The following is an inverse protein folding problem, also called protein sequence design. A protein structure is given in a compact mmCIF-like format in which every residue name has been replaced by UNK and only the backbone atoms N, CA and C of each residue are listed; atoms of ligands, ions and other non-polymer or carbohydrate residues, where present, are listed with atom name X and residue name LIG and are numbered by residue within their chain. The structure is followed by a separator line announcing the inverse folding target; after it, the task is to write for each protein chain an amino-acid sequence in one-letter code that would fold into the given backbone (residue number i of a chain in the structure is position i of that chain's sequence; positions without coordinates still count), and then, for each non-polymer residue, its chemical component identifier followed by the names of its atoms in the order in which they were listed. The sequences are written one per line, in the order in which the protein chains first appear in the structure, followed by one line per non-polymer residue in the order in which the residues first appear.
data_IF_449414723452
#
_entry.id   IF_449414723452
#
_cell.length_a   1.000
_cell.length_b   1.000
_cell.length_c   1.000
_cell.angle_alpha   90.00
_cell.angle_beta   90.00
_cell.angle_gamma   90.00
#
_symmetry.space_group_name_H-M   'P 1'
#
loop_
_entity.id
_entity.type
_entity.pdbx_description
1 polymer ?
#
# COMPACT_ATOMS: atom_id res chain seq x y z
N UNK A 1 7.89 -7.23 -11.10
CA UNK A 1 8.05 -8.60 -9.56
C UNK A 1 6.14 -7.80 -9.24
N UNK A 2 5.49 -9.01 -9.11
CA UNK A 2 4.45 -9.16 -8.60
C UNK A 2 4.63 -9.44 -7.06
N UNK A 3 3.91 -9.01 -6.03
CA UNK A 3 3.81 -9.56 -4.57
C UNK A 3 2.57 -9.64 -4.15
N UNK A 4 2.05 -10.62 -3.42
CA UNK A 4 0.78 -10.49 -3.04
C UNK A 4 0.89 -10.13 -1.15
N UNK A 5 -0.42 -9.82 -0.84
CA UNK A 5 -0.82 -9.48 0.51
C UNK A 5 0.04 -10.20 1.78
N UNK A 6 0.63 -11.04 1.47
CA UNK A 6 1.64 -11.89 2.70
C UNK A 6 2.71 -11.94 2.35
N UNK A 7 3.24 -11.16 1.39
CA UNK A 7 4.95 -10.85 1.19
C UNK A 7 5.46 -11.94 0.06
N UNK A 8 4.64 -12.60 -0.15
CA UNK A 8 5.18 -13.37 -1.54
C UNK A 8 5.26 -13.55 -2.81
N UNK A 9 6.53 -13.72 -3.71
CA UNK A 9 6.39 -13.27 -4.96
C UNK A 9 5.53 -14.02 -5.46
N UNK A 10 4.48 -13.51 -6.27
CA UNK A 10 3.66 -14.30 -7.38
C UNK A 10 4.10 -14.08 -8.70
N UNK A 11 4.65 -13.16 -9.13
CA UNK A 11 5.11 -13.33 -10.55
C UNK A 11 6.56 -12.69 -10.41
N UNK A 12 7.60 -12.88 -11.89
CA UNK A 12 8.79 -11.85 -12.03
C UNK A 12 9.72 -12.32 -11.18
N UNK A 13 11.15 -11.10 -10.95
CA UNK A 13 11.45 -10.27 -11.94
C UNK A 13 11.89 -10.58 -13.40
N UNK A 14 11.75 -10.33 -14.10
CA UNK A 14 12.40 -10.09 -15.37
C UNK A 14 13.76 -9.48 -15.60
N UNK A 15 14.53 -10.16 -14.63
CA UNK A 15 16.21 -9.64 -14.82
C UNK A 15 16.86 -9.78 -15.91
N UNK A 16 17.51 -8.49 -16.83
CA UNK A 16 17.93 -8.39 -17.83
C UNK A 16 16.81 -8.63 -19.22
N UNK A 17 15.85 -8.99 -19.08
CA UNK A 17 14.77 -9.45 -19.91
C UNK A 17 13.59 -8.73 -20.19
N UNK A 18 12.76 -8.44 -21.42
CA UNK A 18 11.80 -7.61 -21.70
C UNK A 18 10.69 -8.61 -22.04
N UNK A 19 9.79 -8.23 -21.50
CA UNK A 19 8.29 -9.18 -21.32
C UNK A 19 7.20 -8.29 -20.56
N UNK A 20 6.18 -8.86 -20.69
CA UNK A 20 4.63 -8.46 -19.87
C UNK A 20 4.82 -9.73 -18.41
N UNK A 21 4.31 -9.27 -17.13
CA UNK A 21 4.27 -9.76 -15.80
C UNK A 21 2.63 -9.76 -15.96
N UNK A 22 2.29 -11.06 -15.82
CA UNK A 22 0.68 -11.16 -15.06
C UNK A 22 0.69 -11.85 -13.83
N UNK A 23 -0.15 -11.70 -12.97
CA UNK A 23 -0.68 -12.77 -11.90
C UNK A 23 -2.30 -12.37 -11.80
N UNK A 24 -2.83 -13.23 -11.46
CA UNK A 24 -4.53 -13.68 -10.93
C UNK A 24 -4.26 -12.68 -9.42
N UNK A 25 -5.37 -11.68 -9.12
CA UNK A 25 -5.70 -11.17 -8.00
C UNK A 25 -6.87 -11.46 -7.75
N UNK A 26 -6.89 -12.20 -6.30
CA UNK A 26 -7.72 -11.98 -5.24
C UNK A 26 -7.99 -11.41 -4.51
N UNK A 27 -9.18 -10.02 -4.09
CA UNK A 27 -8.98 -8.97 -3.19
C UNK A 27 -9.26 -9.34 -1.74
N UNK A 28 -9.99 -11.14 -1.68
CA UNK A 28 -10.08 -11.46 -0.20
C UNK A 28 -9.10 -11.39 0.78
N UNK A 29 -7.52 -12.11 -0.31
CA UNK A 29 -6.32 -12.41 0.09
C UNK A 29 -5.82 -11.00 1.10
N UNK A 30 -6.31 -9.92 0.61
CA UNK A 30 -5.85 -8.86 1.27
C UNK A 30 -6.39 -8.32 2.60
N UNK A 31 -8.02 -8.56 2.42
CA UNK A 31 -8.92 -9.19 3.74
C UNK A 31 -8.12 -9.97 5.28
N UNK A 32 -7.68 -10.93 4.67
CA UNK A 32 -7.26 -11.55 5.45
C UNK A 32 -5.55 -11.85 6.03
N UNK A 33 -5.09 -10.81 5.21
CA UNK A 33 -3.87 -10.25 5.63
C UNK A 33 -3.56 -9.60 6.50
N UNK A 34 -4.90 -8.40 6.12
CA UNK A 34 -5.15 -7.13 7.29
C UNK A 34 -5.44 -7.99 8.71
N UNK A 35 -6.24 -8.62 8.66
CA UNK A 35 -6.43 -9.48 9.78
C UNK A 35 -5.12 -10.15 10.73
N UNK A 36 -4.53 -10.31 10.14
CA UNK A 36 -2.81 -10.55 10.74
C UNK A 36 -2.51 -9.75 10.93
N UNK A 37 -2.60 -8.42 10.33
CA UNK A 37 -1.76 -7.19 11.05
C UNK A 37 -2.38 -6.19 10.68
N UNK A 38 -3.04 -5.48 11.49
CA UNK A 38 -3.84 -3.80 11.21
C UNK A 38 -3.12 -2.94 11.96
N UNK A 39 -2.04 -2.39 10.78
CA UNK A 39 -1.39 -1.55 11.46
C UNK A 39 -2.20 -0.21 11.86
N UNK A 40 -3.53 0.48 11.12
CA UNK A 40 -3.97 1.42 11.31
C UNK A 40 -5.35 1.42 12.30
N UNK A 41 -5.41 -0.24 12.53
CA UNK A 41 -6.79 -0.22 13.78
C UNK A 41 -5.89 -1.15 14.75
N UNK A 42 -6.27 -2.24 15.02
CA UNK A 42 -6.04 -3.10 16.58
C UNK A 42 -4.42 -2.58 17.08
N UNK A 43 -3.82 -2.26 16.30
CA UNK A 43 -2.15 -1.97 16.52
C UNK A 43 -2.14 -0.62 16.52
N UNK A 44 -2.92 0.42 15.90
CA UNK A 44 -2.43 1.84 16.23
C UNK A 44 -2.47 3.01 17.35
N UNK A 45 -2.62 1.86 18.16
CA UNK A 45 -2.54 2.74 19.77
C UNK A 45 -2.77 3.88 19.45
N UNK A 46 -4.18 4.62 19.41
CA UNK A 46 -4.87 5.53 19.46
C UNK A 46 -4.44 6.73 20.66
N UNK A 47 -4.77 6.17 21.87
CA UNK A 47 -4.50 6.87 23.03
C UNK A 47 -2.89 7.26 23.31
N UNK A 48 -2.19 6.66 22.30
CA UNK A 48 -0.43 7.10 22.52
C UNK A 48 -0.35 8.11 20.66
N UNK A 49 -0.98 7.60 19.88
CA UNK A 49 -0.60 8.32 18.33
C UNK A 49 -1.90 8.67 17.40
N UNK A 50 -1.08 9.96 16.97
CA UNK A 50 -2.63 10.61 16.21
C UNK A 50 -1.93 11.36 14.77
N UNK A 51 -2.23 10.76 14.00
CA UNK A 51 -1.67 11.38 12.55
C UNK A 51 -2.77 11.89 12.30
N UNK A 52 -2.60 13.80 11.90
CA UNK A 52 -3.59 14.53 10.87
C UNK A 52 -2.89 15.14 9.63
N UNK A 53 -3.78 15.08 8.63
CA UNK A 53 -3.72 15.23 7.58
C UNK A 53 -4.46 16.43 6.76
N UNK A 54 -3.30 17.70 6.76
CA UNK A 54 -3.93 18.63 6.07
C UNK A 54 -3.92 18.86 4.27
N UNK A 55 -5.03 18.62 4.14
CA UNK A 55 -5.52 18.30 2.25
C UNK A 55 -6.04 19.10 1.35
N UNK A 56 -5.84 20.36 2.57
CA UNK A 56 -6.55 21.79 1.32
C UNK A 56 -5.27 21.63 0.28
N UNK A 57 -5.60 22.18 -0.72
CA UNK A 57 -4.83 22.31 -1.64
C UNK A 57 -4.82 24.01 -1.58
N UNK A 58 -3.42 24.74 -1.67
CA UNK A 58 -3.05 25.81 -1.23
C UNK A 58 -3.48 26.78 -2.59
N UNK A 59 -3.62 27.81 -2.52
CA UNK A 59 -3.06 28.74 -3.62
C UNK A 59 -1.69 28.94 -3.53
N UNK A 60 -1.54 29.12 -5.37
CA UNK A 60 -0.49 29.47 -5.57
C UNK A 60 -0.15 31.17 -5.01
N UNK A 61 1.69 31.18 -4.95
CA UNK A 61 1.79 32.52 -4.97
C UNK A 61 1.74 33.81 -5.93
N UNK A 62 1.05 34.91 -5.91
CA UNK A 62 0.81 36.08 -6.91
C UNK A 62 2.04 37.21 -6.45
N UNK A 63 2.59 37.50 -6.68
CA UNK A 63 3.66 38.28 -6.87
C UNK A 63 3.31 39.88 -7.64
N UNK A 64 2.49 39.86 -8.30
CA UNK A 64 2.29 41.43 -9.08
C UNK A 64 3.35 41.31 -10.36
#
# INVERSE_FOLDING_TARGET
MIVNPRGGIVAGPLHEQHGIVYADCDPAVSSAAKRTLDVAGHYGRPDLFRLEVKREALAPVDFG
#
